data_IF_495422371436
#
_entry.id   IF_495422371436
#
_cell.length_a   1.000
_cell.length_b   1.000
_cell.length_c   1.000
_cell.angle_alpha   90.00
_cell.angle_beta   90.00
_cell.angle_gamma   90.00
#
_symmetry.space_group_name_H-M   'P 1'
#
loop_
_entity.id
_entity.type
_entity.pdbx_description
1 polymer ?
#
# COMPACT_ATOMS: atom_id res chain seq x y z
N UNK A 1 -12.61 -9.49 14.14
CA UNK A 1 -11.06 -10.15 14.40
C UNK A 1 -9.94 -9.86 13.78
N UNK A 2 -9.65 -9.90 12.50
CA UNK A 2 -8.18 -9.51 11.90
C UNK A 2 -7.86 -8.16 12.02
N UNK A 3 -8.86 -7.33 12.33
CA UNK A 3 -8.27 -5.73 12.97
C UNK A 3 -7.27 -5.97 13.87
N UNK A 4 -8.19 -6.34 15.18
CA UNK A 4 -7.12 -6.85 16.78
C UNK A 4 -5.68 -7.83 16.22
N UNK A 5 -6.00 -8.50 15.13
CA UNK A 5 -4.47 -9.53 14.76
C UNK A 5 -3.47 -8.77 14.07
N UNK A 6 -3.76 -7.65 13.49
CA UNK A 6 -2.65 -6.80 13.11
C UNK A 6 -1.99 -5.87 13.86
N UNK A 7 -3.17 -5.55 14.48
CA UNK A 7 -3.03 -4.81 15.58
C UNK A 7 -1.71 -5.08 17.01
N UNK A 8 -2.19 -6.64 16.94
CA UNK A 8 -1.37 -7.15 17.73
C UNK A 8 0.07 -7.68 17.18
N UNK A 9 -0.40 -7.97 15.93
CA UNK A 9 1.38 -7.75 15.06
C UNK A 9 2.45 -6.77 14.59
N UNK A 10 1.67 -5.54 14.38
CA UNK A 10 2.36 -4.55 14.87
C UNK A 10 2.79 -4.18 15.92
N UNK A 11 2.00 -4.70 17.31
CA UNK A 11 2.66 -4.07 18.56
C UNK A 11 3.68 -4.99 18.39
N UNK A 12 3.68 -6.40 18.79
CA UNK A 12 5.12 -7.05 18.71
C UNK A 12 6.68 -6.92 18.06
N UNK A 13 6.11 -6.36 16.68
CA UNK A 13 6.99 -6.23 15.76
C UNK A 13 8.11 -4.94 16.44
N UNK A 14 7.06 -3.80 17.36
CA UNK A 14 7.18 -2.36 17.41
C UNK A 14 7.96 -2.24 18.69
N UNK A 15 7.39 -2.90 19.74
CA UNK A 15 7.28 -3.10 21.36
C UNK A 15 8.44 -2.71 21.37
N UNK A 16 9.45 -2.12 22.71
CA UNK A 16 10.48 -1.67 22.96
C UNK A 16 11.09 -3.05 24.21
N UNK A 17 11.63 -3.62 23.79
CA UNK A 17 11.92 -4.94 24.67
C UNK A 17 13.61 -4.66 25.37
N UNK A 18 13.98 -5.57 26.20
CA UNK A 18 15.07 -5.39 26.42
C UNK A 18 16.64 -5.53 25.42
N UNK A 19 16.04 -6.55 24.24
CA UNK A 19 16.85 -6.06 23.19
C UNK A 19 16.56 -5.32 22.43
N UNK A 20 15.83 -4.17 22.22
CA UNK A 20 15.03 -3.12 21.44
C UNK A 20 14.46 -3.32 20.64
N UNK A 21 13.56 -2.42 19.66
CA UNK A 21 12.79 -2.90 18.83
C UNK A 21 12.96 -4.43 17.79
N UNK A 22 12.19 -4.87 17.20
CA UNK A 22 12.31 -5.57 16.46
C UNK A 22 12.13 -5.17 14.78
N UNK A 23 11.33 -4.01 14.53
CA UNK A 23 11.04 -3.36 12.98
C UNK A 23 9.92 -2.21 13.74
N UNK A 24 10.52 -0.62 13.04
CA UNK A 24 9.93 0.02 12.83
C UNK A 24 8.35 -0.16 11.49
N UNK A 25 7.02 -0.31 11.81
CA UNK A 25 6.20 -0.49 11.00
C UNK A 25 5.20 0.59 10.46
N UNK A 26 4.81 0.56 9.50
CA UNK A 26 4.47 1.51 8.97
C UNK A 26 3.32 1.23 7.62
N UNK A 27 2.00 1.77 8.11
CA UNK A 27 0.98 0.84 7.81
C UNK A 27 0.23 2.07 6.83
N UNK A 28 0.61 3.15 6.64
CA UNK A 28 0.12 4.39 5.78
C UNK A 28 -0.54 4.05 3.79
N UNK A 29 0.33 3.33 3.36
CA UNK A 29 -0.07 2.76 2.11
C UNK A 29 -0.91 2.03 1.91
N UNK A 30 -1.76 1.86 3.30
CA UNK A 30 -3.25 1.18 2.88
C UNK A 30 -3.89 1.95 2.42
N UNK A 31 -5.47 1.31 1.67
CA UNK A 31 -6.55 2.38 1.05
C UNK A 31 -6.92 3.31 2.06
N UNK A 32 -7.54 4.67 1.68
CA UNK A 32 -7.84 5.61 2.14
C UNK A 32 -6.66 6.22 3.29
N UNK A 33 -5.26 5.86 3.28
CA UNK A 33 -4.00 5.95 4.33
C UNK A 33 -4.55 6.09 5.70
N UNK A 34 -4.22 7.01 6.24
CA UNK A 34 -4.62 7.35 8.20
C UNK A 34 -5.75 6.93 8.10
N UNK A 35 -6.73 7.52 7.36
CA UNK A 35 -8.63 7.44 7.74
C UNK A 35 -8.93 6.18 7.33
N UNK A 36 -8.30 5.25 6.84
CA UNK A 36 -9.07 3.86 6.03
C UNK A 36 -8.84 2.75 7.23
N UNK A 37 -9.60 1.63 7.21
CA UNK A 37 -9.32 0.40 7.40
C UNK A 37 -7.71 0.17 7.65
N UNK A 38 -7.47 -0.68 9.07
CA UNK A 38 -6.02 -1.51 9.49
C UNK A 38 -6.29 -2.63 8.02
N UNK A 39 -7.27 -3.11 8.07
CA UNK A 39 -7.56 -4.29 7.53
C UNK A 39 -8.91 -4.32 6.34
N UNK A 40 -8.95 -4.80 5.22
CA UNK A 40 -9.53 -4.83 3.99
C UNK A 40 -10.04 -6.05 3.42
N UNK A 41 -10.99 -6.39 3.17
CA UNK A 41 -11.38 -7.34 2.51
C UNK A 41 -10.60 -7.23 1.00
N UNK A 42 -10.42 -8.71 0.57
CA UNK A 42 -10.04 -8.17 -0.94
C UNK A 42 -10.73 -7.62 -2.29
N UNK A 43 -11.90 -7.77 -2.39
CA UNK A 43 -13.07 -7.33 -3.28
C UNK A 43 -12.92 -5.76 -3.17
N UNK A 44 -13.02 -5.52 -2.12
CA UNK A 44 -13.03 -4.22 -1.85
C UNK A 44 -12.25 -3.21 -1.55
N UNK A 45 -10.65 -3.80 -1.68
CA UNK A 45 -9.12 -3.44 -1.94
C UNK A 45 -9.17 -3.49 -3.62
N UNK A 46 -9.50 -4.32 -4.18
CA UNK A 46 -9.61 -4.27 -5.76
C UNK A 46 -10.85 -3.16 -6.55
N UNK A 47 -11.74 -2.79 -5.76
CA UNK A 47 -12.51 -1.87 -5.86
C UNK A 47 -11.93 -0.55 -5.58
N UNK A 48 -11.15 -0.54 -4.90
CA UNK A 48 -10.39 0.98 -3.84
C UNK A 48 -9.38 1.25 -5.23
N UNK A 49 -8.74 0.42 -5.69
CA UNK A 49 -7.61 0.15 -6.53
C UNK A 49 -8.16 0.96 -7.99
N UNK A 50 -9.22 0.23 -8.40
CA UNK A 50 -9.68 0.59 -9.49
C UNK A 50 -10.65 2.33 -9.87
N UNK A 51 -11.10 2.36 -8.73
CA UNK A 51 -11.93 3.82 -8.74
C UNK A 51 -11.70 4.91 -7.98
N UNK A 52 -10.72 4.67 -7.25
CA UNK A 52 -10.26 5.78 -5.71
C UNK A 52 -8.41 5.85 -5.94
N UNK A 53 -8.42 5.01 -6.06
CA UNK A 53 -6.93 4.82 -5.97
C UNK A 53 -5.96 6.04 -7.10
N UNK A 54 -4.92 6.77 -6.52
CA UNK A 54 -4.16 7.50 -6.85
C UNK A 54 -2.91 6.86 -7.90
N UNK A 55 -3.01 7.68 -8.74
CA UNK A 55 -1.20 7.19 -9.52
C UNK A 55 -0.02 6.67 -8.63
N UNK A 56 -0.09 7.41 -7.70
CA UNK A 56 0.98 7.38 -7.07
C UNK A 56 0.65 6.05 -5.92
N UNK A 57 -0.16 5.54 -5.55
CA UNK A 57 -0.60 4.65 -5.00
C UNK A 57 -0.56 3.08 -6.19
N UNK A 58 -0.62 3.20 -6.95
CA UNK A 58 -0.37 2.71 -8.17
C UNK A 58 1.20 2.33 -8.40
N UNK A 59 2.00 3.58 -8.12
CA UNK A 59 3.41 3.43 -8.26
C UNK A 59 3.84 2.54 -6.76
N UNK A 60 3.38 2.72 -5.49
CA UNK A 60 3.43 2.00 -4.45
C UNK A 60 3.11 0.52 -4.77
N UNK A 61 1.52 0.06 -5.69
CA UNK A 61 1.87 -1.17 -6.04
C UNK A 61 2.41 -1.85 -6.42
N UNK A 62 3.47 -1.19 -7.60
CA UNK A 62 4.29 -1.88 -8.12
C UNK A 62 5.12 -2.87 -7.51
N UNK A 63 5.47 -2.14 -6.20
CA UNK A 63 6.56 -2.64 -4.95
C UNK A 63 5.90 -3.87 -4.27
N UNK A 64 4.69 -4.22 -4.43
CA UNK A 64 4.20 -5.06 -3.13
C UNK A 64 3.65 -6.07 -3.48
N UNK A 65 3.97 -7.17 -2.67
CA UNK A 65 3.49 -8.36 -3.12
C UNK A 65 3.56 -9.29 -1.87
N UNK A 66 2.29 -10.60 -2.11
CA UNK A 66 2.06 -11.07 -0.94
C UNK A 66 3.08 -11.52 0.15
N UNK A 67 3.46 -11.39 1.07
CA UNK A 67 4.86 -12.05 2.57
C UNK A 67 4.01 -13.29 2.82
N UNK A 68 3.00 -13.25 3.41
CA UNK A 68 1.95 -13.82 4.32
C UNK A 68 0.87 -14.19 3.88
N UNK A 69 0.22 -15.32 4.03
CA UNK A 69 -1.30 -15.81 4.18
C UNK A 69 -1.65 -17.18 3.16
N UNK A 70 -3.09 -17.42 3.00
CA UNK A 70 -3.21 -18.91 2.36
C UNK A 70 -3.03 -18.34 0.87
N UNK A 71 -2.24 -19.26 0.43
CA UNK A 71 -2.16 -19.33 -1.28
C UNK A 71 -3.19 -18.97 -2.41
N UNK A 72 -4.52 -19.32 -1.84
CA UNK A 72 -5.52 -18.86 -2.54
C UNK A 72 -5.68 -17.19 -2.16
N UNK A 73 -5.48 -16.93 -1.11
CA UNK A 73 -5.71 -15.23 -0.65
C UNK A 73 -4.44 -14.26 -1.31
N UNK A 74 -3.03 -15.09 -1.36
CA UNK A 74 -2.17 -14.42 -1.65
C UNK A 74 -2.21 -14.43 -3.83
N UNK A 75 -2.45 -15.78 -4.00
CA UNK A 75 -2.78 -15.63 -5.70
C UNK A 75 -3.79 -15.03 -6.11
N UNK A 76 -4.83 -14.57 -5.53
CA UNK A 76 -6.09 -13.84 -5.73
C UNK A 76 -5.34 -12.19 -5.29
N UNK A 77 -4.53 -12.43 -4.66
CA UNK A 77 -3.97 -10.60 -4.41
C UNK A 77 -3.32 -10.41 -5.81
N UNK A 78 -2.31 -11.47 -6.19
CA UNK A 78 -1.65 -11.11 -7.42
C UNK A 78 -2.21 -10.60 -8.45
N UNK A 79 -3.35 -11.67 -8.71
CA UNK A 79 -4.31 -11.41 -10.09
C UNK A 79 -4.78 -10.15 -9.95
N UNK A 80 -5.62 -9.58 -8.49
CA UNK A 80 -5.95 -7.88 -8.70
C UNK A 80 -5.24 -6.90 -8.96
N UNK A 81 -3.27 -7.42 -8.20
CA UNK A 81 -2.96 -5.96 -8.69
C UNK A 81 -2.18 -5.80 -9.79
N UNK A 82 -1.90 -7.43 -10.57
CA UNK A 82 -1.54 -7.20 -11.78
C UNK A 82 -3.18 -6.77 -13.09
N UNK A 83 -3.87 -7.09 -12.84
CA UNK A 83 -5.44 -6.53 -13.41
C UNK A 83 -5.33 -5.14 -13.62
N UNK A 84 -5.18 -4.50 -12.10
CA UNK A 84 -5.01 -2.44 -11.55
C UNK A 84 -3.63 -1.88 -12.72
N UNK A 85 -2.79 -2.73 -12.60
CA UNK A 85 -1.42 -2.30 -13.33
C UNK A 85 -1.47 -2.35 -14.71
N UNK A 86 -1.74 -3.21 -15.06
CA UNK A 86 -2.11 -3.65 -16.52
C UNK A 86 -3.25 -2.19 -17.50
N UNK A 87 -3.95 -1.97 -16.32
CA UNK A 87 -5.09 -1.12 -16.95
C UNK A 87 -4.53 -0.01 -16.66
N UNK A 88 -4.00 0.73 -15.95
CA UNK A 88 -3.35 1.82 -15.67
C UNK A 88 -2.02 2.22 -16.38
N UNK A 89 -1.61 1.26 -16.88
CA UNK A 89 -0.57 1.42 -17.93
C UNK A 89 -0.69 2.16 -18.87
N UNK A 90 -2.21 1.89 -19.61
CA UNK A 90 -2.53 2.04 -21.01
C UNK A 90 -3.15 3.76 -20.92
N UNK A 91 -3.27 4.21 -20.00
CA UNK A 91 -3.55 5.52 -19.48
C UNK A 91 -3.09 6.40 -20.40
N UNK A 92 -3.09 7.32 -21.61
CA UNK A 92 -2.14 8.62 -22.00
C UNK A 92 -1.58 9.53 -21.06
N UNK A 93 -2.62 9.57 -20.05
CA UNK A 93 -2.13 11.11 -18.72
C UNK A 93 -0.96 10.39 -17.60
N UNK A 94 -0.98 8.68 -18.07
CA UNK A 94 0.47 8.25 -16.95
C UNK A 94 1.69 9.11 -17.26
N UNK A 95 2.19 9.79 -18.03
CA UNK A 95 3.71 9.81 -18.08
C UNK A 95 3.62 11.41 -17.31
N UNK A 96 2.24 12.07 -17.70
CA UNK A 96 2.04 13.49 -17.10
C UNK A 96 2.11 13.30 -15.26
N UNK A 97 1.17 12.64 -15.21
CA UNK A 97 0.79 12.55 -13.59
C UNK A 97 2.01 11.62 -13.05
N UNK A 98 2.88 10.91 -14.05
CA UNK A 98 4.13 10.49 -12.60
C UNK A 98 5.12 11.50 -12.67
N UNK A 99 5.47 12.62 -13.31
CA UNK A 99 6.28 13.19 -13.83
C UNK A 99 5.53 14.40 -12.78
N UNK A 100 4.57 14.98 -12.75
CA UNK A 100 3.60 15.81 -11.81
C UNK A 100 4.36 15.54 -9.91
N UNK A 101 3.64 14.10 -9.77
CA UNK A 101 4.13 13.60 -8.98
C UNK A 101 5.38 13.60 -8.52
N UNK A 102 6.53 13.23 -9.13
CA UNK A 102 8.10 13.22 -8.68
C UNK A 102 8.46 14.33 -8.67
N UNK A 103 7.94 15.76 -9.34
CA UNK A 103 8.22 17.29 -9.26
C UNK A 103 7.68 17.89 -7.75
N UNK A 104 6.25 17.11 -7.16
CA UNK A 104 5.83 17.44 -5.97
C UNK A 104 6.67 17.37 -4.74
N UNK A 105 6.99 15.65 -5.31
CA UNK A 105 7.71 14.87 -4.01
C UNK A 105 8.98 15.70 -3.84
N UNK A 106 10.10 15.63 -4.70
CA UNK A 106 10.96 16.25 -4.69
C UNK A 106 11.11 17.99 -3.89
N UNK A 107 9.84 18.75 -4.33
CA UNK A 107 9.73 19.99 -3.46
C UNK A 107 9.27 19.61 -1.98
N UNK A 108 8.84 18.90 -1.22
CA UNK A 108 8.41 18.95 -0.74
C UNK A 108 9.73 18.31 0.83
N UNK A 109 10.42 17.32 -0.01
CA UNK A 109 11.38 16.82 0.76
C UNK A 109 12.92 17.83 0.64
N UNK A 110 12.89 18.91 -0.38
CA UNK A 110 13.98 20.25 -0.47
C UNK A 110 13.62 20.71 0.58
N UNK A 111 12.13 20.76 1.29
CA UNK A 111 11.71 22.35 2.34
C UNK A 111 12.26 21.28 3.42
N UNK A 112 12.18 20.35 3.59
CA UNK A 112 12.85 19.69 4.97
C UNK A 112 14.03 19.24 5.51
N UNK A 113 14.78 19.83 4.35
CA UNK A 113 16.60 19.33 4.63
C UNK A 113 17.41 21.26 4.71
#
# INVERSE_FOLDING_TARGET
>A
FFVRLVQRVVHLLTVLSGAGRLYEVDVRLRPSGKGGLLVTQIDAFADYQRTEAWTWEHQALLHARAVAGSRALCAEFERIRLEVLRWHVHSDELRASVRSMRARMRREHAKGA
#
